data_IF_436065053973
#
_entry.id   IF_436065053973
#
_cell.length_a   1.000
_cell.length_b   1.000
_cell.length_c   1.000
_cell.angle_alpha   90.00
_cell.angle_beta   90.00
_cell.angle_gamma   90.00
#
_symmetry.space_group_name_H-M   'P 1'
#
loop_
_entity.id
_entity.type
_entity.pdbx_description
1 polymer ?
#
# COMPACT_ATOMS: atom_id res chain seq x y z
N UNK A 1 33.33 -16.64 -1.72
CA UNK A 1 32.50 -17.17 -1.08
C UNK A 1 31.37 -17.17 -1.82
N UNK A 2 31.25 -18.40 -2.00
CA UNK A 2 29.57 -19.03 -2.88
C UNK A 2 29.12 -18.29 -1.74
N UNK A 3 27.97 -17.55 -2.03
CA UNK A 3 26.13 -17.36 -1.42
C UNK A 3 25.47 -18.47 -2.29
N UNK A 4 25.22 -19.56 -1.13
CA UNK A 4 24.49 -20.89 -1.50
C UNK A 4 22.98 -19.88 -1.68
N UNK A 5 22.69 -19.63 -2.44
CA UNK A 5 21.59 -18.87 -3.07
C UNK A 5 20.71 -20.02 -2.39
N UNK A 6 19.61 -19.40 -1.25
CA UNK A 6 18.81 -20.34 -0.52
C UNK A 6 17.37 -21.02 -1.66
N UNK A 7 17.63 -22.05 -1.73
CA UNK A 7 16.41 -22.52 -2.68
C UNK A 7 14.87 -22.01 -2.56
N UNK A 8 15.02 -21.34 -3.85
CA UNK A 8 13.95 -21.04 -4.33
C UNK A 8 12.57 -22.18 -4.66
N UNK A 9 11.55 -21.60 -3.61
CA UNK A 9 10.76 -23.27 -4.48
C UNK A 9 9.71 -21.73 -5.70
N UNK A 10 9.52 -22.85 -6.63
CA UNK A 10 8.88 -22.21 -8.24
C UNK A 10 7.26 -22.79 -7.76
N UNK A 11 6.17 -21.73 -8.30
CA UNK A 11 4.91 -22.19 -8.06
C UNK A 11 4.11 -22.82 -9.14
N UNK A 12 3.79 -24.04 -9.07
CA UNK A 12 3.25 -25.26 -10.35
C UNK A 12 2.11 -24.78 -11.32
N UNK A 13 1.73 -23.67 -11.25
CA UNK A 13 0.66 -22.95 -11.86
C UNK A 13 -0.84 -23.33 -11.66
N UNK A 14 -1.07 -24.49 -10.38
CA UNK A 14 -2.63 -24.95 -10.21
C UNK A 14 -2.68 -23.98 -8.53
N UNK A 15 -3.44 -23.15 -9.13
CA UNK A 15 -4.12 -22.14 -7.65
C UNK A 15 -5.36 -23.17 -6.47
N UNK A 16 -4.76 -22.94 -5.32
CA UNK A 16 -5.66 -23.62 -4.10
C UNK A 16 -5.87 -22.22 -3.54
N UNK A 17 -7.37 -22.18 -2.98
CA UNK A 17 -7.48 -21.71 -1.91
C UNK A 17 -7.79 -21.97 -0.83
N UNK A 18 -7.20 -21.63 0.46
CA UNK A 18 -7.55 -22.13 1.60
C UNK A 18 -7.78 -21.49 2.99
N UNK A 19 -8.66 -21.12 3.69
CA UNK A 19 -9.29 -20.19 4.76
C UNK A 19 -8.32 -20.95 6.29
N UNK A 20 -7.50 -19.15 7.00
CA UNK A 20 -7.13 -19.80 7.59
C UNK A 20 -7.89 -18.72 9.31
N UNK A 21 -8.27 -19.88 9.98
CA UNK A 21 -9.37 -19.14 11.41
C UNK A 21 -8.50 -18.81 12.04
N UNK A 22 -8.40 -17.59 12.99
CA UNK A 22 -7.73 -17.30 14.31
C UNK A 22 -8.18 -16.50 15.09
N UNK A 23 -7.92 -15.92 16.05
CA UNK A 23 -8.54 -15.18 17.03
C UNK A 23 -8.41 -13.66 16.47
N UNK A 24 -9.54 -12.83 16.91
CA UNK A 24 -10.04 -11.17 16.95
C UNK A 24 -8.48 -10.71 16.56
N UNK A 25 -7.28 -9.98 15.36
CA UNK A 25 -7.03 -9.40 15.51
C UNK A 25 -6.85 -7.85 15.33
N UNK A 26 -6.03 -6.58 15.26
CA UNK A 26 -6.07 -5.81 14.88
C UNK A 26 -4.71 -5.11 14.12
N UNK A 27 -3.76 -5.67 13.67
CA UNK A 27 -2.45 -5.60 13.59
C UNK A 27 -2.25 -6.59 12.64
N UNK A 28 -1.97 -6.36 10.81
CA UNK A 28 -1.58 -7.30 10.09
C UNK A 28 -0.44 -6.58 9.70
N UNK A 29 0.72 -7.94 10.09
CA UNK A 29 1.72 -7.73 9.67
C UNK A 29 2.25 -8.77 8.28
N UNK A 30 2.83 -8.31 6.96
CA UNK A 30 2.94 -9.15 5.92
C UNK A 30 4.45 -9.17 5.20
N UNK A 31 5.23 -9.90 5.25
CA UNK A 31 6.54 -9.57 5.02
C UNK A 31 6.68 -10.95 3.46
N UNK A 32 6.60 -10.18 1.86
CA UNK A 32 7.05 -10.98 1.06
C UNK A 32 6.03 -10.67 -0.14
N UNK A 33 5.89 -11.72 -1.40
CA UNK A 33 5.58 -11.74 -2.51
C UNK A 33 3.73 -11.49 -2.56
N UNK A 34 3.16 -11.14 -1.16
CA UNK A 34 1.47 -10.94 -1.05
C UNK A 34 1.04 -10.12 -1.67
N UNK A 35 -0.11 -10.35 -2.29
CA UNK A 35 -1.54 -9.34 -2.22
C UNK A 35 -2.39 -9.37 -2.04
N UNK A 36 -2.83 -8.32 -1.28
CA UNK A 36 -3.63 -7.45 -0.22
C UNK A 36 -5.01 -7.26 -1.04
N UNK A 37 -6.15 -7.78 -0.62
CA UNK A 37 -7.53 -7.48 -0.67
C UNK A 37 -8.08 -6.86 0.14
N UNK A 38 -8.02 -6.02 1.36
CA UNK A 38 -8.82 -5.76 2.85
C UNK A 38 -10.29 -4.67 2.89
N UNK A 39 -10.99 -5.39 3.19
CA UNK A 39 -12.53 -4.51 3.40
C UNK A 39 -12.40 -4.35 5.03
N UNK A 40 -12.32 -3.10 5.59
CA UNK A 40 -12.63 -2.66 6.57
C UNK A 40 -14.20 -2.33 7.12
N UNK A 41 -15.10 -2.69 6.33
CA UNK A 41 -16.64 -3.00 6.20
C UNK A 41 -17.24 -3.48 7.42
N UNK A 42 -17.46 -4.78 7.71
CA UNK A 42 -18.09 -5.64 8.03
C UNK A 42 -18.17 -5.72 9.73
N UNK A 43 -19.56 -5.71 10.75
CA UNK A 43 -19.85 -5.69 11.60
C UNK A 43 -18.81 -7.47 12.35
N UNK A 44 -18.25 -8.12 11.36
CA UNK A 44 -17.39 -9.22 11.91
C UNK A 44 -16.52 -8.96 12.54
N UNK A 45 -15.28 -9.40 13.73
CA UNK A 45 -13.81 -8.81 13.91
C UNK A 45 -12.95 -9.57 13.37
N UNK A 46 -12.10 -9.46 12.70
CA UNK A 46 -10.85 -10.30 12.13
C UNK A 46 -10.36 -11.53 12.74
N UNK A 47 -10.82 -12.15 11.87
CA UNK A 47 -10.79 -13.52 12.51
C UNK A 47 -10.80 -14.96 11.65
N UNK A 48 -10.53 -14.13 10.10
CA UNK A 48 -10.62 -15.34 9.13
C UNK A 48 -9.53 -14.27 8.03
N UNK A 49 -8.71 -15.00 7.48
CA UNK A 49 -8.42 -14.78 6.69
C UNK A 49 -8.23 -16.03 5.51
N UNK A 50 -8.47 -15.42 4.16
CA UNK A 50 -8.75 -16.27 2.60
C UNK A 50 -7.75 -15.78 2.39
N UNK A 51 -6.64 -17.28 1.99
CA UNK A 51 -5.29 -17.34 1.33
C UNK A 51 -5.78 -17.54 -0.17
N UNK A 52 -5.11 -17.78 -1.33
CA UNK A 52 -4.93 -17.87 -2.32
C UNK A 52 -3.28 -18.60 -2.86
N UNK A 53 -2.92 -19.38 -3.24
CA UNK A 53 -1.81 -19.62 -3.96
C UNK A 53 -1.75 -20.52 -4.56
N UNK A 54 -0.42 -20.82 -5.61
CA UNK A 54 0.07 -22.49 -6.02
C UNK A 54 -0.19 -23.20 -5.13
N UNK A 55 -0.26 -24.60 -5.04
CA UNK A 55 -0.80 -25.67 -4.50
C UNK A 55 0.02 -25.64 -3.49
N UNK A 56 1.52 -25.80 -4.70
CA UNK A 56 2.83 -26.53 -3.88
C UNK A 56 3.80 -25.42 -3.00
N UNK A 57 3.08 -24.25 -3.04
CA UNK A 57 3.52 -22.89 -2.16
C UNK A 57 2.71 -23.20 -0.68
N UNK A 58 1.47 -23.76 -0.89
CA UNK A 58 0.38 -23.47 -0.01
C UNK A 58 1.93 -23.80 1.31
N UNK A 59 2.18 -24.83 1.46
CA UNK A 59 3.22 -25.24 3.00
C UNK A 59 4.15 -24.08 3.00
N UNK A 60 4.81 -23.12 1.77
CA UNK A 60 5.75 -22.17 2.12
C UNK A 60 5.11 -21.10 3.02
N UNK A 61 3.72 -20.65 2.83
CA UNK A 61 3.04 -19.64 3.20
C UNK A 61 3.27 -19.84 4.63
N UNK A 62 3.66 -18.78 5.80
CA UNK A 62 3.57 -19.39 7.20
C UNK A 62 2.73 -18.12 8.13
N UNK A 63 1.56 -18.73 8.83
CA UNK A 63 0.59 -17.88 9.42
C UNK A 63 0.70 -17.79 10.40
N UNK A 64 1.33 -16.22 11.42
CA UNK A 64 1.69 -16.60 13.30
C UNK A 64 0.74 -15.16 13.76
N UNK A 65 0.30 -16.08 14.60
CA UNK A 65 -0.54 -14.57 15.48
C UNK A 65 0.20 -14.89 17.38
N UNK A 66 0.53 -13.54 17.31
CA UNK A 66 0.67 -13.13 18.69
C UNK A 66 -0.24 -11.55 19.52
N UNK A 67 -1.03 -12.21 20.25
CA UNK A 67 -1.67 -11.72 20.73
C UNK A 67 -2.95 -10.84 19.48
N UNK A 68 -3.09 -9.35 19.49
CA UNK A 68 -3.60 -8.74 18.78
C UNK A 68 -3.08 -8.68 16.88
N UNK A 69 -1.63 -9.62 17.09
CA UNK A 69 -1.31 -9.31 15.66
C UNK A 69 -1.00 -10.48 14.50
N UNK A 70 -1.39 -10.43 13.57
CA UNK A 70 -1.54 -11.52 12.55
C UNK A 70 0.11 -11.37 11.64
N UNK A 71 1.34 -11.84 11.69
CA UNK A 71 2.15 -12.11 10.73
C UNK A 71 1.33 -13.10 9.73
N UNK A 72 1.83 -12.39 8.16
CA UNK A 72 1.78 -13.27 6.81
C UNK A 72 3.16 -13.51 6.63
N UNK A 73 3.89 -14.15 6.15
CA UNK A 73 5.17 -14.50 5.57
C UNK A 73 5.47 -15.49 5.16
N UNK A 74 6.77 -15.75 4.06
CA UNK A 74 7.22 -17.56 3.45
C UNK A 74 8.57 -17.93 4.17
N UNK A 75 8.21 -19.30 4.43
CA UNK A 75 9.37 -20.25 5.13
C UNK A 75 10.60 -20.05 4.45
N UNK A 76 10.55 -19.77 3.00
CA UNK A 76 11.77 -19.69 2.27
C UNK A 76 11.60 -18.58 0.66
N UNK A 77 12.54 -18.09 0.40
CA UNK A 77 12.16 -17.64 -0.72
C UNK A 77 11.10 -18.25 -1.89
N UNK A 78 9.99 -17.57 -2.48
CA UNK A 78 8.85 -18.30 -3.26
C UNK A 78 9.00 -17.60 -4.73
N UNK A 79 8.65 -17.81 -5.84
CA UNK A 79 8.80 -17.49 -7.23
C UNK A 79 7.55 -18.10 -7.33
N UNK A 80 6.24 -17.15 -6.99
CA UNK A 80 5.13 -17.46 -7.65
C UNK A 80 4.74 -17.69 -9.07
N UNK A 81 3.88 -18.23 -9.01
CA UNK A 81 3.80 -18.24 -11.06
C UNK A 81 2.09 -17.86 -11.11
N UNK A 82 1.92 -17.35 -9.87
CA UNK A 82 0.52 -16.32 -9.87
C UNK A 82 0.51 -15.66 -8.21
N UNK A 83 -0.11 -14.73 -8.10
CA UNK A 83 0.05 -13.98 -6.81
C UNK A 83 -0.40 -14.71 -5.84
N UNK A 84 -0.21 -14.71 -4.89
CA UNK A 84 -0.32 -15.20 -2.77
C UNK A 84 -1.32 -14.04 -2.88
N UNK A 85 -2.32 -14.17 -2.95
CA UNK A 85 -3.38 -13.36 -2.96
C UNK A 85 -3.79 -13.29 -1.55
N UNK A 86 -4.11 -12.61 -0.18
CA UNK A 86 -4.86 -12.86 0.82
C UNK A 86 -5.94 -11.33 0.71
N UNK A 87 -7.26 -12.45 1.19
CA UNK A 87 -8.05 -11.59 1.42
C UNK A 87 -8.93 -11.42 2.96
N UNK A 88 -9.30 -10.06 3.56
CA UNK A 88 -9.68 -10.33 4.77
C UNK A 88 -10.86 -8.87 4.42
N UNK A 89 -11.69 -9.43 5.16
CA UNK A 89 -13.23 -7.99 5.68
C UNK A 89 -13.39 -8.46 7.11
N UNK A 90 -13.32 -7.02 7.79
CA UNK A 90 -13.75 -7.21 9.33
C UNK A 90 -13.28 -5.91 9.77
N UNK A 91 -13.72 -5.21 10.77
CA UNK A 91 -14.49 -3.50 10.90
C UNK A 91 -13.07 -3.04 12.58
N UNK A 92 -11.95 -3.70 12.58
CA UNK A 92 -11.53 -3.64 13.36
C UNK A 92 -9.69 -3.65 13.38
N UNK A 93 -9.54 -3.47 11.79
CA UNK A 93 -7.99 -3.57 11.20
C UNK A 93 -7.40 -1.71 11.33
N UNK A 94 -6.30 -1.57 12.16
CA UNK A 94 -5.55 -0.45 12.57
C UNK A 94 -4.21 -0.19 12.14
N UNK A 95 -3.73 -1.25 12.28
CA UNK A 95 -2.37 -1.48 11.53
C UNK A 95 -2.07 -2.22 10.16
N UNK A 96 -1.83 -1.62 9.34
CA UNK A 96 -0.95 -2.76 8.01
C UNK A 96 0.68 -2.16 7.81
N UNK A 97 1.19 -3.34 8.18
CA UNK A 97 2.66 -3.14 7.76
C UNK A 97 2.78 -4.53 6.54
N UNK A 98 3.41 -3.77 5.22
CA UNK A 98 3.65 -4.62 4.16
C UNK A 98 5.19 -4.51 3.88
N UNK A 99 5.69 -5.07 3.62
CA UNK A 99 7.45 -5.22 3.13
C UNK A 99 7.53 -6.13 1.96
N UNK A 100 8.42 -6.23 1.82
CA UNK A 100 9.51 -7.15 0.31
C UNK A 100 8.81 -7.40 -0.71
N UNK A 101 8.01 -6.80 -1.57
CA UNK A 101 7.25 -6.78 -2.78
C UNK A 101 5.98 -7.02 -2.46
N UNK A 102 5.19 -7.29 -1.20
CA UNK A 102 3.84 -6.92 -0.78
C UNK A 102 3.57 -5.71 -1.82
N UNK A 103 2.35 -6.10 -2.15
CA UNK A 103 1.26 -5.06 -2.64
C UNK A 103 -0.31 -5.38 -2.57
N UNK A 104 -0.43 -3.85 -2.25
CA UNK A 104 -2.55 -4.36 -2.19
C UNK A 104 -3.34 -3.11 -1.98
N UNK A 105 -4.66 -3.18 -1.34
CA UNK A 105 -5.29 -2.04 -1.04
C UNK A 105 -6.08 -2.45 0.33
N UNK A 106 -6.87 -1.51 1.09
CA UNK A 106 -7.77 -1.31 1.91
C UNK A 106 -9.04 -0.36 1.65
N UNK A 107 -10.20 -0.67 1.76
CA UNK A 107 -11.11 -0.26 1.42
C UNK A 107 -11.64 0.50 3.29
N UNK A 108 -11.41 1.46 3.33
CA UNK A 108 -11.75 1.98 4.92
C UNK A 108 -13.07 2.74 4.93
N UNK A 109 -13.84 2.40 5.96
CA UNK A 109 -14.90 3.09 6.36
C UNK A 109 -14.97 4.30 6.89
N UNK A 110 -15.68 5.38 6.98
CA UNK A 110 -16.36 6.29 8.02
C UNK A 110 -15.90 5.98 9.30
N UNK A 111 -15.16 6.91 10.25
CA UNK A 111 -14.88 6.33 11.87
C UNK A 111 -13.76 5.98 11.90
N UNK A 112 -12.53 5.24 10.75
CA UNK A 112 -11.41 4.24 11.14
C UNK A 112 -10.63 5.17 10.75
N UNK A 113 -9.16 4.78 11.75
CA UNK A 113 -7.72 5.00 11.79
C UNK A 113 -7.11 4.51 11.66
N UNK A 114 -6.35 4.31 10.32
CA UNK A 114 -5.82 3.02 10.26
C UNK A 114 -4.03 3.90 9.81
N UNK A 115 -3.07 3.31 10.28
CA UNK A 115 -1.79 3.25 10.34
C UNK A 115 -1.32 1.98 9.37
N UNK A 116 -0.52 2.68 8.03
CA UNK A 116 -0.05 2.42 6.59
C UNK A 116 1.37 2.34 6.86
N UNK A 117 2.68 1.48 7.06
CA UNK A 117 3.53 0.93 6.95
C UNK A 117 4.32 0.27 5.79
N UNK A 118 4.68 0.93 4.40
CA UNK A 118 5.40 0.07 3.67
C UNK A 118 6.71 -0.06 3.43
N UNK A 119 7.57 -1.11 3.21
CA UNK A 119 8.86 -0.70 2.81
C UNK A 119 9.36 -1.89 1.57
N UNK A 120 9.72 -1.32 0.60
CA UNK A 120 9.78 -1.83 -0.37
C UNK A 120 8.59 -2.44 -0.96
N UNK A 121 7.33 -1.64 -1.30
CA UNK A 121 6.07 -2.52 -1.33
C UNK A 121 5.18 -1.47 -1.95
N UNK A 122 4.37 -1.65 -2.16
CA UNK A 122 2.91 -0.85 -2.84
C UNK A 122 1.49 -1.05 -2.32
N UNK A 123 1.25 -0.17 -2.06
CA UNK A 123 -0.11 0.03 -0.98
C UNK A 123 -1.40 1.21 -2.04
N UNK A 124 -3.01 0.77 -1.81
CA UNK A 124 -3.88 1.56 -1.76
C UNK A 124 -4.29 2.08 -0.30
N UNK A 125 -5.07 2.95 -0.24
CA UNK A 125 -5.76 3.24 0.70
C UNK A 125 -7.14 3.72 -0.02
N UNK A 126 -7.98 3.31 0.10
CA UNK A 126 -9.05 3.55 -0.84
C UNK A 126 -10.74 4.36 0.83
N UNK A 127 -11.66 4.51 0.04
CA UNK A 127 -13.23 5.01 0.83
C UNK A 127 -12.83 6.14 1.83
N UNK A 128 -12.83 6.18 2.89
CA UNK A 128 -13.93 7.23 3.84
C UNK A 128 -13.19 7.67 5.25
N UNK A 129 -12.02 7.15 5.48
CA UNK A 129 -10.88 7.18 7.22
C UNK A 129 -11.21 8.09 7.30
N UNK A 130 -11.55 7.87 9.03
CA UNK A 130 -11.35 9.90 9.68
C UNK A 130 -9.66 10.35 9.74
N UNK A 131 -8.93 9.18 9.92
CA UNK A 131 -7.48 9.54 9.93
C UNK A 131 -6.52 8.37 9.20
N UNK A 132 -5.89 8.79 8.27
CA UNK A 132 -4.45 7.64 8.18
C UNK A 132 -3.09 8.62 8.51
N UNK A 133 -2.21 7.45 8.93
CA UNK A 133 -1.06 7.90 9.06
C UNK A 133 -0.02 6.81 7.83
N UNK A 134 0.50 7.25 6.90
CA UNK A 134 1.15 6.62 5.94
C UNK A 134 2.40 6.90 6.22
N UNK A 135 3.35 5.86 6.27
CA UNK A 135 4.91 5.77 6.73
C UNK A 135 5.79 5.21 5.14
N UNK A 136 6.12 5.40 4.56
CA UNK A 136 6.94 4.86 3.35
C UNK A 136 8.02 4.65 3.70
N UNK A 137 8.95 3.50 3.72
CA UNK A 137 10.45 3.77 3.74
C UNK A 137 11.08 2.44 2.29
N UNK A 138 12.39 3.36 2.07
CA UNK A 138 12.90 2.59 1.22
C UNK A 138 12.39 3.14 -0.22
N UNK A 139 11.92 1.78 -1.16
CA UNK A 139 11.51 2.02 -2.02
C UNK A 139 9.57 1.86 -2.64
N UNK A 140 8.76 2.19 -2.59
CA UNK A 140 7.40 2.02 -3.16
C UNK A 140 6.60 2.92 -3.79
N UNK A 141 5.19 2.74 -3.40
CA UNK A 141 4.31 3.65 -3.44
C UNK A 141 3.18 3.49 -2.58
N UNK A 142 2.18 4.62 -1.70
CA UNK A 142 1.14 4.55 -0.92
C UNK A 142 0.68 5.84 -1.80
N UNK A 143 -0.69 5.11 -2.21
CA UNK A 143 -1.91 5.87 -3.14
C UNK A 143 -3.05 6.05 -1.84
N UNK A 144 -3.23 7.27 -1.38
CA UNK A 144 -4.64 7.90 -0.59
C UNK A 144 -5.70 7.97 -1.57
N UNK A 145 -6.33 7.53 -2.08
CA UNK A 145 -7.60 7.38 -2.84
C UNK A 145 -8.64 7.83 -2.07
N UNK A 146 -9.00 8.78 -0.87
CA UNK A 146 -9.95 8.79 -0.37
C UNK A 146 -10.76 9.83 -0.91
N UNK A 147 -11.92 9.39 -1.60
CA UNK A 147 -12.52 11.31 -1.77
C UNK A 147 -13.47 11.36 -0.67
N UNK A 148 -13.32 12.69 -0.25
CA UNK A 148 -14.10 13.37 0.84
C UNK A 148 -13.74 12.63 2.27
N UNK A 149 -14.11 14.07 2.97
CA UNK A 149 -14.04 13.40 4.36
C UNK A 149 -13.06 12.72 5.40
N UNK A 150 -11.93 12.98 5.14
CA UNK A 150 -10.94 12.49 5.91
C UNK A 150 -10.41 13.75 6.73
N UNK A 151 -10.57 13.28 8.47
CA UNK A 151 -10.15 14.31 9.24
C UNK A 151 -8.53 15.46 8.81
N UNK A 152 -7.67 14.14 8.72
CA UNK A 152 -6.01 14.01 9.58
C UNK A 152 -5.66 13.10 8.10
N UNK A 153 -4.31 13.35 8.19
CA UNK A 153 -3.35 12.56 7.02
C UNK A 153 -1.74 13.41 7.82
N UNK A 154 -1.14 11.88 8.33
CA UNK A 154 0.14 12.06 8.95
C UNK A 154 0.84 11.25 7.79
N UNK A 155 1.43 11.94 7.17
CA UNK A 155 2.77 11.38 6.01
C UNK A 155 4.06 11.49 5.94
N UNK A 156 4.79 10.19 5.48
CA UNK A 156 6.18 10.11 5.74
C UNK A 156 6.61 9.07 4.22
N UNK A 157 7.96 9.75 4.04
CA UNK A 157 8.70 9.45 3.01
C UNK A 157 9.97 9.49 3.75
N UNK A 158 10.37 8.15 4.19
CA UNK A 158 12.20 7.44 4.38
C UNK A 158 12.51 7.22 3.09
N UNK A 159 14.10 7.80 3.08
CA UNK A 159 15.06 7.46 1.68
C UNK A 159 14.03 7.82 0.34
N UNK A 160 13.49 7.27 0.05
CA UNK A 160 12.58 7.11 -1.29
C UNK A 160 10.86 6.40 -1.39
N UNK A 161 10.89 6.62 -2.68
CA UNK A 161 9.23 6.26 -3.59
C UNK A 161 8.27 7.57 -3.04
N UNK A 162 7.27 7.02 -3.33
CA UNK A 162 6.23 8.13 -3.21
C UNK A 162 4.98 7.61 -2.76
N UNK A 163 4.46 8.89 -2.22
CA UNK A 163 3.23 9.17 -1.74
C UNK A 163 2.09 9.95 -2.35
N UNK A 164 0.75 9.41 -2.50
CA UNK A 164 0.19 10.16 -3.52
C UNK A 164 -0.98 10.49 -2.78
N UNK A 165 -2.12 11.64 -2.91
CA UNK A 165 -3.58 11.49 -1.73
C UNK A 165 -4.53 12.67 -3.12
N UNK A 166 -5.16 11.51 -3.26
CA UNK A 166 -6.49 12.13 -4.26
C UNK A 166 -7.49 13.02 -2.95
N UNK A 167 -7.68 14.55 -3.00
CA UNK A 167 -8.53 14.92 -2.30
C UNK A 167 -7.80 15.18 -0.64
N UNK A 168 -7.32 16.12 -0.44
CA UNK A 168 -6.07 15.98 1.13
C UNK A 168 -7.64 15.76 2.44
N UNK A 169 -6.68 15.35 3.32
CA UNK A 169 -7.34 15.46 4.31
C UNK A 169 -7.81 17.05 4.80
N UNK A 170 -8.70 17.00 6.00
CA UNK A 170 -8.26 18.93 6.23
C UNK A 170 -7.45 18.97 6.92
N UNK A 171 -6.49 18.35 7.34
CA UNK A 171 -5.48 18.61 8.25
C UNK A 171 -4.12 17.72 7.63
N UNK A 172 -3.26 18.23 6.69
CA UNK A 172 -2.24 17.39 6.56
C UNK A 172 -0.90 17.60 6.96
N UNK A 173 -0.54 17.12 7.84
CA UNK A 173 1.36 16.70 8.39
C UNK A 173 1.71 15.82 6.93
N UNK A 174 3.45 16.60 6.95
CA UNK A 174 4.21 15.70 6.03
C UNK A 174 5.73 15.94 6.11
N UNK A 175 6.38 14.57 6.18
CA UNK A 175 7.69 14.50 6.51
C UNK A 175 8.51 13.86 5.16
N UNK A 176 9.47 14.48 4.24
CA UNK A 176 10.35 13.28 3.39
C UNK A 176 11.50 14.00 3.96
N UNK A 177 12.32 12.42 3.87
CA UNK A 177 13.62 12.43 3.52
C UNK A 177 14.43 11.40 2.82
N UNK A 178 15.72 12.13 2.25
CA UNK A 178 16.35 11.42 1.10
C UNK A 178 15.80 11.92 -0.29
N UNK A 179 15.63 10.80 -1.32
CA UNK A 179 14.94 11.20 -2.50
C UNK A 179 13.36 11.20 -3.16
N UNK A 180 12.95 10.59 -1.92
CA UNK A 180 11.56 10.54 -1.69
C UNK A 180 10.41 11.56 -1.92
N UNK A 181 9.19 11.39 -2.29
CA UNK A 181 8.50 12.48 -2.85
C UNK A 181 7.02 12.29 -2.17
N UNK A 182 6.23 13.44 -1.80
CA UNK A 182 4.40 13.03 -1.69
C UNK A 182 4.00 14.62 -2.42
N UNK A 183 2.81 14.00 -2.76
CA UNK A 183 2.42 14.48 -3.62
C UNK A 183 1.04 14.45 -3.50
N UNK A 184 0.29 15.63 -2.90
CA UNK A 184 -1.31 16.32 -2.67
C UNK A 184 -1.82 17.11 -3.61
N UNK A 185 -2.97 16.29 -3.96
CA UNK A 185 -3.79 16.89 -5.03
C UNK A 185 -5.22 17.21 -4.24
N UNK A 186 -5.14 18.61 -4.67
CA UNK A 186 -6.70 19.18 -4.07
C UNK A 186 -7.63 19.71 -5.21
N UNK A 187 -8.75 18.88 -5.02
CA UNK A 187 -9.69 19.60 -6.20
C UNK A 187 -10.17 20.66 -6.02
N UNK A 188 -10.44 21.33 -7.26
CA UNK A 188 -10.84 22.78 -7.22
C UNK A 188 -10.04 23.94 -7.39
N UNK A 189 -8.89 24.00 -7.87
CA UNK A 189 -7.86 24.59 -8.06
C UNK A 189 -7.57 24.97 -9.81
N UNK A 190 -8.42 26.42 -9.91
CA UNK A 190 -8.58 26.12 -11.97
C UNK A 190 -7.10 26.52 -12.85
N UNK A 191 -6.10 26.32 -12.03
CA UNK A 191 -4.95 26.14 -12.27
C UNK A 191 -3.93 25.20 -12.15
N UNK A 192 -2.81 24.31 -13.16
CA UNK A 192 -2.02 23.66 -12.33
C UNK A 192 -1.00 24.37 -11.48
N UNK A 193 -0.96 24.21 -10.35
CA UNK A 193 0.07 25.17 -9.89
C UNK A 193 0.92 24.51 -9.39
N UNK A 194 2.01 24.14 -8.84
CA UNK A 194 3.22 23.38 -8.06
C UNK A 194 4.17 24.26 -7.63
N UNK A 195 3.68 24.06 -6.33
CA UNK A 195 4.40 24.93 -5.50
C UNK A 195 5.46 23.73 -4.55
N UNK A 196 6.48 23.81 -5.16
CA UNK A 196 8.00 22.62 -3.93
C UNK A 196 7.62 23.50 -2.55
N UNK A 197 6.98 22.90 -1.48
CA UNK A 197 7.28 23.49 -0.11
C UNK A 197 8.48 23.52 0.66
N UNK A 198 9.19 22.11 0.39
CA UNK A 198 10.46 21.58 0.33
C UNK A 198 10.80 20.89 -0.78
N UNK A 199 12.34 21.06 -0.28
CA UNK A 199 13.37 19.61 -1.07
C UNK A 199 12.36 18.25 -0.98
N UNK A 200 11.93 17.57 -2.29
CA UNK A 200 11.51 16.38 -2.37
C UNK A 200 9.90 16.37 -1.61
N UNK A 201 9.25 17.67 -1.68
CA UNK A 201 8.18 17.92 -1.17
C UNK A 201 6.88 18.49 -1.97
N UNK A 202 6.34 18.28 -2.86
CA UNK A 202 5.41 19.37 -3.79
C UNK A 202 4.25 18.97 -3.68
N UNK A 203 3.68 20.45 -2.96
CA UNK A 203 2.10 20.68 -3.25
C UNK A 203 1.41 21.21 -5.02
N UNK A 204 0.31 19.97 -5.54
CA UNK A 204 0.09 20.03 -7.12
C UNK A 204 -1.36 20.06 -6.67
N UNK A 205 -1.99 21.54 -6.98
CA UNK A 205 -2.88 21.69 -7.38
C UNK A 205 -3.23 21.31 -8.83
N UNK A 206 -4.03 20.38 -8.62
CA UNK A 206 -4.43 19.99 -10.33
C UNK A 206 -6.44 20.42 -10.42
N UNK A 207 -6.33 20.98 -11.87
CA UNK A 207 -8.01 21.43 -11.84
C UNK A 207 -8.76 20.30 -12.48
N UNK A 208 -10.04 19.80 -11.77
CA UNK A 208 -10.98 18.53 -12.64
C UNK A 208 -10.83 18.17 -13.68
N UNK A 209 -10.93 19.10 -14.59
CA UNK A 209 -11.00 18.84 -16.13
C UNK A 209 -9.78 18.55 -16.87
N UNK A 210 -8.65 18.60 -15.83
CA UNK A 210 -7.04 18.00 -16.16
C UNK A 210 -6.70 16.89 -15.71
N UNK A 211 -8.31 16.39 -14.54
CA UNK A 211 -7.54 14.73 -14.67
C UNK A 211 -8.40 13.52 -15.57
N UNK A 212 -9.56 14.46 -15.93
CA UNK A 212 -10.12 13.79 -16.88
C UNK A 212 -9.07 13.80 -18.28
N UNK A 213 -8.55 14.69 -18.96
CA UNK A 213 -8.21 15.03 -19.95
C UNK A 213 -6.90 14.35 -19.88
N UNK A 214 -6.30 14.24 -18.47
CA UNK A 214 -4.66 13.60 -18.29
C UNK A 214 -4.85 11.64 -18.44
N UNK A 215 -5.92 11.60 -17.77
CA UNK A 215 -5.73 10.04 -17.74
C UNK A 215 -6.28 9.33 -19.41
N UNK A 216 -6.06 10.11 -20.24
CA UNK A 216 -5.79 10.11 -21.34
C UNK A 216 -4.64 10.30 -22.12
N UNK A 217 -3.95 11.35 -21.56
CA UNK A 217 -2.50 11.75 -21.72
C UNK A 217 -1.20 11.16 -20.87
N UNK A 218 -1.96 10.65 -20.27
CA UNK A 218 -0.72 9.89 -19.10
C UNK A 218 0.23 8.91 -19.56
N UNK A 219 -0.05 8.72 -21.13
CA UNK A 219 0.56 7.71 -21.86
C UNK A 219 2.05 8.34 -22.15
N UNK A 220 3.35 7.78 -21.86
CA UNK A 220 4.83 8.13 -22.33
C UNK A 220 5.40 9.24 -22.14
N UNK A 221 4.95 10.61 -21.86
CA UNK A 221 5.19 11.96 -22.31
C UNK A 221 6.23 12.37 -20.83
N UNK A 222 5.76 12.20 -19.76
CA UNK A 222 6.93 12.79 -18.76
C UNK A 222 7.94 11.16 -18.38
N UNK A 223 7.88 10.45 -18.84
CA UNK A 223 8.97 9.35 -18.15
C UNK A 223 10.78 9.29 -19.48
N UNK A 224 9.98 10.01 -20.52
CA UNK A 224 10.89 10.39 -21.46
C UNK A 224 11.63 12.26 -20.83
N UNK A 225 11.53 12.93 -20.30
CA UNK A 225 12.43 13.98 -19.63
C UNK A 225 13.10 13.84 -18.55
N UNK A 226 12.73 12.39 -17.71
CA UNK A 226 13.48 12.38 -16.64
C UNK A 226 14.79 11.60 -17.32
N UNK A 227 14.74 10.42 -17.90
CA UNK A 227 15.61 9.92 -18.21
C UNK A 227 16.94 10.92 -18.95
N UNK A 228 16.52 11.93 -19.68
CA UNK A 228 17.38 13.03 -20.30
C UNK A 228 18.08 13.93 -19.19
N UNK A 229 17.91 13.64 -17.73
CA UNK A 229 18.49 14.08 -16.86
C UNK A 229 19.28 13.42 -15.91
N UNK A 230 19.28 12.20 -15.96
CA UNK A 230 20.26 11.04 -15.64
C UNK A 230 21.17 10.92 -16.71
N UNK A 231 21.14 11.18 -17.56
CA UNK A 231 22.58 11.65 -18.76
C UNK A 231 23.57 12.70 -18.23
#
# INVERSE_FOLDING_TARGET
MVNAQADQVEGNGILQGFDVSIASFHTLVVDGPFHLSLSNRTSAGCNNIQLASDENLVKSVLVKQEGGVVTLSTKQPVLPSARISVSLDCNNLRVIEISNYASGHVHATKGTSLNVVCENAYFAVSGHPNKVTARLVNSGVISLLSVGGMDRADLQVINGGFIYTLEPAEHVEFSASGVGEIHIYRPGYKKNTYKRIQPGIYERAIGFDDIASNSNRMKFRDWGRARERMR
#
